data_IF_982875139658
#
_entry.id   IF_982875139658
#
_cell.length_a   1.000
_cell.length_b   1.000
_cell.length_c   1.000
_cell.angle_alpha   90.00
_cell.angle_beta   90.00
_cell.angle_gamma   90.00
#
_symmetry.space_group_name_H-M   'P 1'
#
loop_
_entity.id
_entity.type
_entity.pdbx_description
1 polymer ?
#
# COMPACT_ATOMS: atom_id res chain seq x y z
N UNK A 1 21.63 -4.51 -11.84
CA UNK A 1 20.69 -4.96 -10.71
C UNK A 1 20.12 -6.39 -11.33
N UNK A 2 20.03 -7.87 -10.56
CA UNK A 2 19.28 -8.73 -11.38
C UNK A 2 17.94 -8.01 -10.86
N UNK A 3 16.77 -8.67 -12.18
CA UNK A 3 15.43 -8.60 -12.15
C UNK A 3 14.44 -9.05 -11.08
N UNK A 4 13.95 -8.21 -10.24
CA UNK A 4 12.79 -9.08 -9.05
C UNK A 4 12.13 -10.57 -9.70
N UNK A 5 12.26 -11.58 -8.86
CA UNK A 5 11.95 -13.06 -9.17
C UNK A 5 10.23 -12.46 -8.84
N UNK A 6 9.31 -11.57 -8.11
CA UNK A 6 8.57 -11.47 -8.21
C UNK A 6 8.36 -9.66 -7.14
N UNK A 7 7.27 -8.78 -7.80
CA UNK A 7 7.00 -7.49 -7.54
C UNK A 7 5.41 -7.62 -6.95
N UNK A 8 5.74 -7.30 -5.30
CA UNK A 8 4.30 -7.05 -4.82
C UNK A 8 3.61 -6.04 -4.80
N UNK A 9 2.58 -5.09 -5.59
CA UNK A 9 2.09 -3.91 -5.68
C UNK A 9 0.92 -4.01 -4.52
N UNK A 10 0.64 -3.27 -3.80
CA UNK A 10 -0.03 -3.00 -2.16
C UNK A 10 -0.73 -1.48 -2.64
N UNK A 11 -2.26 -1.78 -2.40
CA UNK A 11 -3.14 -0.33 -2.11
C UNK A 11 -3.92 -1.19 -1.31
N UNK A 12 -4.15 -0.27 0.50
CA UNK A 12 -5.49 -0.99 0.91
C UNK A 12 -5.68 0.37 1.75
N UNK A 13 -6.66 -0.15 2.60
CA UNK A 13 -7.42 0.98 3.43
C UNK A 13 -6.43 1.11 4.44
N UNK A 14 -6.75 2.65 4.88
CA UNK A 14 -6.09 3.38 6.03
C UNK A 14 -7.11 2.42 6.93
N UNK A 15 -6.16 2.86 8.43
CA UNK A 15 -6.98 2.31 9.69
C UNK A 15 -7.86 3.81 9.93
N UNK A 16 -9.50 2.90 10.55
CA UNK A 16 -9.97 3.57 10.69
C UNK A 16 -9.93 4.80 11.84
N UNK A 17 -10.59 6.24 11.53
CA UNK A 17 -10.54 7.40 12.36
C UNK A 17 -11.33 7.12 13.89
N UNK A 18 -10.98 7.12 14.87
CA UNK A 18 -12.21 7.45 15.77
C UNK A 18 -13.73 7.85 15.71
N UNK A 19 -14.79 7.03 15.51
CA UNK A 19 -16.29 7.81 15.26
C UNK A 19 -16.16 7.86 13.77
N UNK A 20 -15.77 7.20 12.93
CA UNK A 20 -16.00 6.87 11.50
C UNK A 20 -17.28 6.09 11.28
N UNK A 21 -18.40 6.53 11.06
CA UNK A 21 -19.90 6.50 10.93
C UNK A 21 -20.10 4.61 10.05
N UNK A 22 -19.03 5.13 9.12
CA UNK A 22 -19.06 3.30 8.23
C UNK A 22 -18.39 3.08 8.29
N UNK A 23 -17.24 1.97 9.42
CA UNK A 23 -16.01 1.30 9.46
C UNK A 23 -15.74 0.94 8.12
N UNK A 24 -14.51 0.75 7.67
CA UNK A 24 -14.03 0.18 6.82
C UNK A 24 -12.71 -1.01 7.06
N UNK A 25 -11.66 -0.68 8.06
CA UNK A 25 -11.01 -0.83 8.93
C UNK A 25 -10.67 -0.48 10.40
N UNK A 26 -11.79 -0.99 11.01
CA UNK A 26 -11.39 -0.68 12.54
C UNK A 26 -10.06 -1.39 13.42
N UNK A 27 -9.50 -0.27 14.20
CA UNK A 27 -8.23 -0.78 14.74
C UNK A 27 -8.12 -2.10 15.08
N UNK A 28 -9.03 -2.69 16.02
CA UNK A 28 -8.86 -4.11 16.58
C UNK A 28 -9.01 -5.30 15.41
N UNK A 29 -8.98 -4.90 14.20
CA UNK A 29 -9.23 -6.01 13.12
C UNK A 29 -7.49 -5.83 12.28
N UNK A 30 -6.63 -5.36 12.98
CA UNK A 30 -5.34 -4.92 12.63
C UNK A 30 -4.58 -6.42 12.69
N UNK A 31 -4.83 -6.64 13.40
CA UNK A 31 -4.30 -8.51 13.36
C UNK A 31 -5.17 -9.08 12.41
N UNK A 32 -5.91 -9.26 12.26
CA UNK A 32 -6.77 -9.99 11.27
C UNK A 32 -6.07 -9.51 9.76
N UNK A 33 -6.14 -8.40 9.60
CA UNK A 33 -5.82 -7.76 8.62
C UNK A 33 -3.77 -8.46 8.15
N UNK A 34 -3.20 -8.05 9.38
CA UNK A 34 -1.67 -8.13 9.49
C UNK A 34 -1.90 -10.07 9.04
N UNK A 35 -2.64 -10.56 9.61
CA UNK A 35 -2.14 -12.18 9.32
C UNK A 35 -3.07 -12.90 8.19
N UNK A 36 -3.59 -12.33 7.13
CA UNK A 36 -4.42 -12.05 6.12
C UNK A 36 -2.93 -11.57 4.79
N UNK A 37 -2.66 -10.92 4.87
CA UNK A 37 -1.46 -10.26 4.06
C UNK A 37 -0.56 -11.38 4.55
N UNK A 38 0.03 -11.46 5.30
CA UNK A 38 1.26 -12.37 5.85
C UNK A 38 0.88 -13.74 5.14
N UNK A 39 -0.37 -13.99 5.16
CA UNK A 39 -0.77 -15.54 4.41
C UNK A 39 -0.81 -15.46 3.25
N UNK A 40 -0.88 -14.29 2.56
CA UNK A 40 -0.30 -14.03 0.75
C UNK A 40 0.83 -14.13 0.55
N UNK A 41 1.61 -13.63 1.16
CA UNK A 41 3.15 -13.71 0.89
C UNK A 41 3.47 -15.09 1.39
N UNK A 42 3.43 -15.52 2.54
CA UNK A 42 3.79 -17.13 2.40
C UNK A 42 3.08 -17.91 1.33
N UNK A 43 1.52 -17.88 0.94
CA UNK A 43 1.49 -18.56 -0.16
C UNK A 43 2.29 -18.61 -1.71
N UNK A 44 3.02 -17.48 -1.47
CA UNK A 44 4.04 -16.95 -2.75
C UNK A 44 5.36 -17.25 -2.74
N UNK A 45 5.75 -17.90 -1.14
CA UNK A 45 6.79 -18.30 -0.53
C UNK A 45 7.46 -16.80 -0.62
N UNK A 46 7.18 -15.83 -0.54
CA UNK A 46 8.18 -14.58 -0.51
C UNK A 46 9.75 -14.47 0.46
N UNK A 47 10.49 -13.63 -0.55
CA UNK A 47 11.39 -13.69 0.20
C UNK A 47 13.06 -12.65 -0.39
N UNK A 48 14.02 -12.76 -0.32
CA UNK A 48 15.01 -11.26 -0.50
C UNK A 48 15.02 -11.21 -2.02
N UNK A 49 14.39 -11.96 -3.14
CA UNK A 49 14.21 -12.15 -4.28
C UNK A 49 13.30 -10.93 -4.71
N UNK A 50 12.33 -10.47 -3.38
CA UNK A 50 11.45 -9.89 -4.38
C UNK A 50 11.22 -8.50 -4.22
N UNK A 51 10.50 -7.38 -4.77
CA UNK A 51 10.07 -6.30 -4.09
C UNK A 51 8.28 -5.67 -3.92
N UNK A 52 8.67 -5.12 -3.17
CA UNK A 52 7.35 -4.47 -2.80
C UNK A 52 7.37 -3.32 -3.21
N UNK A 53 6.23 -2.90 -3.46
CA UNK A 53 5.92 -1.16 -3.45
C UNK A 53 4.52 -0.52 -3.24
N UNK A 54 4.55 0.47 -1.94
CA UNK A 54 3.39 0.68 -1.49
C UNK A 54 3.92 2.37 -1.11
N UNK A 55 2.29 2.94 -0.90
CA UNK A 55 2.29 4.41 -0.34
C UNK A 55 2.81 4.41 1.20
N UNK A 56 3.00 3.16 2.21
CA UNK A 56 3.26 3.44 3.52
C UNK A 56 2.35 3.91 4.33
N UNK A 57 1.16 4.24 3.74
CA UNK A 57 0.03 4.88 4.62
C UNK A 57 -0.11 3.86 6.13
N UNK A 58 -0.92 4.48 6.67
CA UNK A 58 -1.62 3.66 8.30
C UNK A 58 -2.42 2.85 7.73
N UNK A 59 -1.92 1.16 8.51
CA UNK A 59 -3.34 0.35 8.23
C UNK A 59 -2.34 -0.78 6.75
N UNK A 60 -3.44 -0.73 6.08
CA UNK A 60 -3.08 -2.23 5.29
C UNK A 60 -1.66 -1.90 4.29
N UNK A 61 -0.83 -0.76 3.90
CA UNK A 61 0.43 -0.22 3.48
C UNK A 61 1.29 -0.69 4.16
N UNK A 62 1.26 -0.25 5.71
CA UNK A 62 2.41 -0.50 6.47
C UNK A 62 2.10 -1.85 7.23
N UNK A 63 1.28 -2.21 7.09
CA UNK A 63 0.94 -3.95 8.00
C UNK A 63 2.07 -5.29 6.35
N UNK A 64 1.41 -4.31 5.39
CA UNK A 64 2.30 -5.19 4.16
C UNK A 64 3.65 -4.80 4.32
N UNK A 65 4.28 -3.66 4.29
CA UNK A 65 5.24 -3.31 4.30
C UNK A 65 6.89 -3.81 5.36
N UNK A 66 6.15 -3.94 6.46
CA UNK A 66 6.78 -4.98 7.89
C UNK A 66 6.78 -6.41 7.39
N UNK A 67 5.61 -6.94 6.87
CA UNK A 67 5.95 -8.39 6.70
C UNK A 67 6.75 -9.01 5.53
N UNK A 68 6.29 -7.90 4.54
CA UNK A 68 7.96 -8.10 3.24
C UNK A 68 8.89 -7.86 3.61
N UNK A 69 9.23 -7.04 4.68
CA UNK A 69 10.87 -6.71 5.43
C UNK A 69 11.10 -7.84 6.13
N UNK A 70 10.51 -8.36 6.70
CA UNK A 70 10.55 -9.38 7.45
C UNK A 70 10.73 -10.57 6.97
N UNK A 71 10.37 -11.17 5.70
CA UNK A 71 11.00 -11.98 4.92
C UNK A 71 12.00 -12.00 4.29
N UNK A 72 12.86 -10.61 4.29
CA UNK A 72 13.93 -10.23 3.35
C UNK A 72 13.83 -9.56 2.23
N UNK A 73 12.79 -9.06 1.67
CA UNK A 73 12.27 -8.52 0.60
C UNK A 73 12.36 -7.25 0.45
N UNK A 74 13.16 -6.71 -0.31
CA UNK A 74 12.91 -5.14 -0.38
C UNK A 74 12.16 -4.31 -0.78
N UNK A 75 11.72 -2.59 -0.26
CA UNK A 75 11.13 -2.13 -0.21
C UNK A 75 10.71 -0.98 -1.42
N UNK A 76 9.88 -0.77 -2.16
CA UNK A 76 10.22 1.13 -2.52
C UNK A 76 8.71 1.37 -1.74
N UNK A 77 8.89 2.86 -1.03
CA UNK A 77 7.98 3.40 -0.02
C UNK A 77 7.69 4.98 -2.12
N UNK A 78 6.51 4.72 -2.08
CA UNK A 78 6.47 5.95 -3.23
C UNK A 78 5.36 6.67 -2.66
N UNK A 79 5.78 8.19 -2.23
CA UNK A 79 5.05 8.97 -1.13
C UNK A 79 4.22 10.11 -2.85
N UNK A 80 3.14 10.10 -2.53
CA UNK A 80 2.36 11.09 -3.26
C UNK A 80 2.14 12.57 -2.95
N UNK A 81 3.13 12.95 -1.84
CA UNK A 81 3.62 14.33 -1.45
C UNK A 81 5.17 14.06 -0.55
N UNK A 82 5.45 15.16 -0.16
CA UNK A 82 6.95 15.14 0.56
C UNK A 82 6.19 14.56 1.99
N UNK A 83 6.97 14.27 2.16
CA UNK A 83 6.98 13.52 3.46
C UNK A 83 6.69 14.19 4.92
N UNK A 84 6.49 15.54 4.87
CA UNK A 84 5.95 15.72 6.15
C UNK A 84 4.23 15.73 5.70
N UNK A 85 3.78 16.42 4.53
CA UNK A 85 2.62 16.22 4.36
C UNK A 85 2.08 14.44 4.55
N UNK A 86 2.90 13.71 4.06
CA UNK A 86 2.52 12.55 4.02
C UNK A 86 1.59 11.90 5.69
N UNK A 87 3.34 12.19 6.14
CA UNK A 87 2.82 12.11 7.29
C UNK A 87 1.83 12.83 8.08
N UNK A 88 1.54 13.48 8.12
CA UNK A 88 0.34 14.30 9.03
C UNK A 88 -1.15 13.87 7.65
N UNK A 89 -1.13 13.36 6.66
CA UNK A 89 -2.45 13.03 6.29
C UNK A 89 -2.60 11.29 5.80
N UNK A 90 -1.44 10.74 6.18
CA UNK A 90 -1.51 9.41 5.95
C UNK A 90 -0.92 8.57 7.17
N UNK A 91 -0.78 9.07 7.84
CA UNK A 91 0.25 8.08 8.92
C UNK A 91 0.15 8.91 10.71
N UNK A 92 0.35 9.86 10.48
CA UNK A 92 -0.22 10.45 11.89
C UNK A 92 -1.64 10.92 11.88
N UNK A 93 -2.38 11.65 11.41
CA UNK A 93 -3.56 11.81 11.41
C UNK A 93 -4.02 11.98 12.71
N UNK A 94 -4.64 13.58 13.25
CA UNK A 94 -5.19 13.56 14.49
C UNK A 94 -6.50 12.44 14.80
N UNK A 95 -6.86 11.96 13.89
CA UNK A 95 -7.98 10.80 13.96
C UNK A 95 -7.72 9.34 14.05
N UNK A 96 -6.59 8.88 14.20
CA UNK A 96 -5.98 7.76 13.96
C UNK A 96 -6.11 6.79 15.36
N UNK A 97 -6.96 6.17 16.08
CA UNK A 97 -7.37 5.53 16.92
C UNK A 97 -6.08 4.60 17.38
N UNK A 98 -5.10 4.97 18.17
CA UNK A 98 -3.98 4.42 18.59
C UNK A 98 -3.98 4.82 20.03
N UNK A 99 -3.73 3.85 21.18
CA UNK A 99 -3.75 4.45 22.44
C UNK A 99 -2.48 4.50 22.85
N UNK A 100 -0.84 4.91 22.03
CA UNK A 100 0.24 5.48 21.90
C UNK A 100 -0.03 6.28 20.72
N UNK A 101 0.21 7.35 20.56
CA UNK A 101 -0.21 8.58 19.36
C UNK A 101 0.59 8.26 18.40
N UNK A 102 2.02 7.78 18.73
CA UNK A 102 2.92 7.70 18.16
C UNK A 102 3.46 6.16 17.28
N UNK A 103 2.20 5.60 17.43
CA UNK A 103 2.99 3.67 17.06
C UNK A 103 2.85 3.78 15.52
N UNK A 104 1.89 4.55 14.92
CA UNK A 104 1.60 4.17 13.03
C UNK A 104 2.76 5.18 12.86
N UNK A 105 3.67 6.05 13.19
CA UNK A 105 4.66 7.38 13.16
C UNK A 105 5.83 6.29 12.86
N UNK A 106 6.69 6.10 14.11
CA UNK A 106 7.18 5.05 14.64
C UNK A 106 7.42 3.49 13.58
N UNK A 107 6.39 2.88 13.16
CA UNK A 107 6.52 2.01 11.94
C UNK A 107 6.71 2.24 11.21
N UNK A 108 5.79 3.64 10.55
CA UNK A 108 6.48 4.28 9.30
C UNK A 108 8.34 4.47 9.32
N UNK A 109 8.56 5.37 9.80
CA UNK A 109 10.29 5.34 10.59
C UNK A 109 10.92 4.43 10.23
N UNK A 110 10.84 3.11 11.19
CA UNK A 110 11.41 1.66 11.17
C UNK A 110 11.13 0.95 9.14
N UNK A 111 10.10 1.34 8.63
CA UNK A 111 9.98 0.38 7.36
C UNK A 111 10.68 1.26 6.80
N UNK A 112 10.51 3.05 6.66
CA UNK A 112 11.30 4.02 5.75
C UNK A 112 13.23 3.41 6.12
N UNK A 113 13.77 3.72 7.35
CA UNK A 113 14.94 3.00 7.65
C UNK A 113 15.20 2.16 6.29
N UNK A 114 14.72 1.16 6.06
CA UNK A 114 14.64 -0.22 5.57
C UNK A 114 14.24 0.13 3.94
N UNK A 115 14.18 0.93 3.66
CA UNK A 115 13.23 1.22 2.34
C UNK A 115 13.77 2.35 1.75
N UNK A 116 13.67 1.62 -0.21
CA UNK A 116 14.20 2.99 -1.04
C UNK A 116 12.95 3.76 -0.87
N UNK A 117 12.57 5.30 -0.61
CA UNK A 117 11.82 6.18 -0.86
C UNK A 117 12.17 7.12 -1.79
N UNK A 118 10.63 7.42 -2.46
CA UNK A 118 10.55 8.14 -3.84
C UNK A 118 9.53 8.80 -3.88
N UNK A 119 9.61 10.44 -3.80
CA UNK A 119 8.69 11.32 -3.94
C UNK A 119 8.09 11.71 -4.79
N UNK A 120 6.73 11.42 -5.71
CA UNK A 120 6.32 12.32 -6.75
C UNK A 120 6.68 12.96 -7.49
N UNK A 121 6.55 14.14 -6.65
CA UNK A 121 6.58 15.36 -7.39
C UNK A 121 8.21 15.80 -7.50
N UNK A 122 9.05 14.93 -6.99
CA UNK A 122 10.36 14.90 -7.23
C UNK A 122 11.06 13.88 -8.16
N UNK A 123 10.12 13.01 -8.82
CA UNK A 123 9.90 12.02 -10.09
C UNK A 123 9.36 12.50 -11.01
N UNK A 124 8.23 12.72 -11.15
CA UNK A 124 7.28 13.44 -12.42
C UNK A 124 6.57 14.63 -12.08
N UNK A 125 7.49 15.28 -11.83
CA UNK A 125 6.97 17.29 -11.35
C UNK A 125 5.55 17.20 -10.73
N UNK A 126 5.32 18.34 -10.49
CA UNK A 126 4.08 18.73 -8.98
C UNK A 126 3.10 18.01 -10.04
N UNK A 127 1.68 18.01 -8.96
CA UNK A 127 0.37 17.40 -9.46
C UNK A 127 -0.05 18.57 -10.13
N UNK A 128 -0.72 17.68 -11.03
CA UNK A 128 -1.27 19.13 -12.08
C UNK A 128 -2.88 19.68 -11.27
N UNK A 129 -3.46 20.62 -11.70
CA UNK A 129 -4.39 21.04 -11.16
C UNK A 129 -5.60 20.18 -11.24
N UNK A 130 -6.17 20.07 -10.37
CA UNK A 130 -7.63 19.34 -10.22
C UNK A 130 -7.44 17.97 -10.42
N UNK A 131 -6.09 17.10 -10.62
CA UNK A 131 -6.04 15.75 -10.31
C UNK A 131 -5.68 15.33 -9.09
N UNK A 132 -5.73 14.10 -8.53
CA UNK A 132 -5.52 13.91 -7.08
C UNK A 132 -4.26 13.00 -7.03
N UNK A 133 -3.28 13.45 -6.02
CA UNK A 133 -1.71 13.29 -5.53
C UNK A 133 -1.87 11.88 -5.54
N UNK A 134 -3.08 11.25 -4.58
CA UNK A 134 -3.34 9.97 -4.56
C UNK A 134 -3.34 9.15 -5.42
N UNK A 135 -4.42 9.85 -7.08
CA UNK A 135 -4.82 8.28 -7.84
C UNK A 135 -3.74 8.19 -8.48
N UNK A 136 -2.56 10.22 -8.86
CA UNK A 136 -1.70 10.07 -9.56
C UNK A 136 -0.33 8.87 -9.36
N UNK A 137 -0.16 8.31 -7.75
CA UNK A 137 0.80 7.93 -7.42
C UNK A 137 0.09 6.65 -7.49
N UNK A 138 -0.90 6.26 -6.99
CA UNK A 138 -1.34 4.50 -7.57
C UNK A 138 -1.12 4.49 -9.12
N UNK A 139 -1.41 5.34 -9.92
CA UNK A 139 -1.03 4.96 -11.49
C UNK A 139 0.10 5.14 -11.67
N UNK A 140 1.34 5.84 -11.02
CA UNK A 140 2.55 5.37 -11.40
C UNK A 140 3.19 4.26 -10.75
N UNK A 141 2.51 4.08 -9.46
CA UNK A 141 3.26 2.29 -8.68
C UNK A 141 2.51 0.91 -10.14
N UNK A 142 1.49 1.64 -10.32
CA UNK A 142 1.02 0.26 -10.94
C UNK A 142 1.87 0.34 -12.58
N UNK A 143 2.13 1.21 -12.87
CA UNK A 143 3.37 1.58 -14.40
C UNK A 143 4.25 1.20 -14.19
N UNK A 144 4.90 1.14 -13.01
CA UNK A 144 5.88 0.53 -12.71
C UNK A 144 6.47 -0.85 -12.68
N UNK A 145 5.26 -1.30 -11.87
CA UNK A 145 4.83 -2.38 -11.26
C UNK A 145 5.12 -3.03 -12.62
N UNK A 146 4.17 -2.75 -13.49
CA UNK A 146 3.72 -3.56 -14.49
C UNK A 146 4.74 -3.80 -15.23
N UNK A 147 5.71 -2.64 -15.42
CA UNK A 147 7.31 -2.78 -16.15
C UNK A 147 8.17 -3.64 -15.84
N UNK A 148 8.24 -3.74 -14.69
CA UNK A 148 9.41 -5.34 -13.91
C UNK A 148 8.41 -5.99 -14.65
N UNK A 149 7.46 -6.36 -15.42
CA UNK A 149 6.94 -7.78 -15.73
C UNK A 149 5.86 -7.89 -15.34
N UNK A 150 4.81 -7.81 -16.18
CA UNK A 150 3.05 -8.11 -15.33
C UNK A 150 3.13 -9.57 -15.04
N UNK A 151 4.02 -10.84 -15.25
CA UNK A 151 3.89 -12.22 -14.88
C UNK A 151 4.38 -12.22 -13.57
N UNK A 152 5.08 -11.15 -12.95
CA UNK A 152 5.61 -11.16 -11.62
C UNK A 152 4.98 -10.39 -10.95
N UNK A 153 3.97 -9.36 -11.61
CA UNK A 153 3.16 -8.60 -10.28
C UNK A 153 2.04 -9.12 -9.77
N UNK A 154 2.31 -9.39 -8.16
CA UNK A 154 1.00 -9.42 -7.81
C UNK A 154 0.87 -8.25 -7.07
N UNK A 155 -0.65 -8.04 -7.38
CA UNK A 155 -1.30 -7.01 -6.80
C UNK A 155 -2.18 -7.48 -5.32
N UNK A 156 -1.87 -6.84 -4.70
CA UNK A 156 -2.51 -6.78 -3.08
C UNK A 156 -3.37 -6.09 -2.45
N UNK A 157 -4.78 -6.17 -2.30
CA UNK A 157 -5.61 -4.58 -2.27
C UNK A 157 -6.31 -5.78 -0.73
N UNK A 158 -6.28 -4.97 0.10
CA UNK A 158 -7.23 -4.78 1.39
C UNK A 158 -8.31 -3.74 1.43
N UNK A 159 -9.47 -4.51 0.68
CA UNK A 159 -10.87 -3.07 0.65
C UNK A 159 -11.99 -4.06 0.02
N UNK A 160 -13.11 -3.00 0.64
CA UNK A 160 -14.19 -3.51 0.86
C UNK A 160 -15.45 -3.60 -0.10
N UNK A 161 -14.52 -3.52 -1.66
CA UNK A 161 -15.40 -3.32 -2.91
C UNK A 161 -16.13 -2.03 -3.11
N UNK A 162 -15.87 -1.26 -2.15
CA UNK A 162 -16.45 0.21 -2.37
C UNK A 162 -15.49 1.44 -2.37
N UNK A 163 -16.20 2.02 -3.43
CA UNK A 163 -15.44 3.55 -4.09
C UNK A 163 -14.44 3.44 -5.16
N UNK A 164 -13.19 3.73 -4.82
CA UNK A 164 -12.23 3.99 -5.85
C UNK A 164 -12.73 4.03 -7.19
N UNK A 165 -13.34 4.52 -7.93
CA UNK A 165 -14.06 3.96 -9.02
C UNK A 165 -13.40 5.28 -10.04
N UNK A 166 -12.90 6.21 -9.38
CA UNK A 166 -11.74 6.96 -10.34
C UNK A 166 -10.22 6.19 -10.67
N UNK A 167 -10.03 7.20 -12.11
CA UNK A 167 -8.46 6.76 -12.60
C UNK A 167 -7.65 6.40 -11.01
N UNK A 168 -6.91 5.88 -11.17
CA UNK A 168 -6.12 5.31 -9.74
C UNK A 168 -6.56 4.96 -9.01
N UNK A 169 -7.97 5.10 -8.33
CA UNK A 169 -8.85 4.29 -7.16
C UNK A 169 -8.13 2.77 -7.70
N UNK A 170 -8.94 2.46 -6.60
CA UNK A 170 -8.41 0.38 -5.87
C UNK A 170 -9.27 -0.04 -7.16
N UNK A 171 -10.58 0.12 -7.56
CA UNK A 171 -10.94 -0.87 -8.75
C UNK A 171 -10.31 -0.68 -9.71
N UNK A 172 -9.48 0.53 -10.45
CA UNK A 172 -9.18 0.89 -11.54
C UNK A 172 -7.78 0.16 -11.44
N UNK A 173 -6.82 0.27 -10.23
CA UNK A 173 -5.73 -0.40 -10.42
C UNK A 173 -6.14 -2.18 -10.52
N UNK A 174 -6.91 -2.47 -9.80
CA UNK A 174 -7.36 -3.97 -9.75
C UNK A 174 -7.81 -4.44 -11.45
N UNK A 175 -8.27 -3.50 -12.19
CA UNK A 175 -8.45 -3.96 -14.18
C UNK A 175 -7.35 -3.60 -14.23
N UNK A 176 -6.59 -2.63 -14.04
CA UNK A 176 -5.58 -2.76 -15.43
C UNK A 176 -4.52 -3.47 -14.70
N UNK A 177 -4.05 -3.76 -13.73
CA UNK A 177 -3.52 -5.29 -13.25
C UNK A 177 -3.96 -6.17 -13.64
N UNK A 178 -5.54 -6.54 -14.12
CA UNK A 178 -5.81 -7.88 -14.87
C UNK A 178 -5.81 -7.84 -15.86
N UNK A 179 -6.00 -6.27 -16.68
CA UNK A 179 -6.41 -6.52 -17.66
C UNK A 179 -4.37 -6.52 -18.69
N UNK A 180 -3.40 -6.14 -18.05
CA UNK A 180 -2.11 -6.59 -18.27
C UNK A 180 -1.58 -8.32 -17.78
N UNK A 181 -2.22 -9.02 -17.60
CA UNK A 181 -1.74 -10.30 -17.09
C UNK A 181 -1.17 -10.72 -15.60
N UNK A 182 -1.22 -9.19 -15.12
CA UNK A 182 -0.82 -9.60 -13.37
C UNK A 182 -1.57 -9.81 -12.66
N UNK A 183 -1.13 -10.97 -11.47
CA UNK A 183 -2.09 -11.46 -10.22
C UNK A 183 -3.06 -10.27 -9.08
N UNK A 184 -3.98 -10.48 -8.93
CA UNK A 184 -4.51 -9.55 -8.16
C UNK A 184 -5.39 -10.50 -7.10
N UNK A 185 -4.77 -10.11 -5.60
CA UNK A 185 -4.99 -10.95 -4.29
C UNK A 185 -6.46 -9.72 -3.95
N UNK A 186 -7.19 -9.85 -3.80
CA UNK A 186 -8.34 -9.26 -3.00
C UNK A 186 -8.70 -9.68 -1.60
N UNK A 187 -8.38 -8.87 -1.06
CA UNK A 187 -8.63 -9.30 1.08
C UNK A 187 -9.70 -8.25 1.07
N UNK A 188 -11.37 -9.22 0.99
CA UNK A 188 -12.18 -8.26 0.70
C UNK A 188 -12.35 -7.86 2.44
N UNK A 189 -12.25 -6.83 2.65
CA UNK A 189 -12.41 -6.87 4.39
C UNK A 189 -13.83 -6.85 4.84
N UNK A 190 -15.15 -6.78 3.84
CA UNK A 190 -16.24 -7.15 3.94
C UNK A 190 -16.59 -8.93 4.61
N UNK A 191 -15.61 -9.55 4.16
CA UNK A 191 -15.28 -11.26 4.54
C UNK A 191 -14.05 -11.52 5.72
N UNK A 192 -13.40 -10.46 5.93
CA UNK A 192 -12.23 -11.20 6.44
C UNK A 192 -12.76 -10.38 8.26
N UNK A 193 -13.98 -9.59 8.39
CA UNK A 193 -14.59 -9.35 9.64
C UNK A 193 -15.97 -8.99 9.56
#
# INVERSE_FOLDING_TARGET
MNEPRRVFLVSGHMIDAKGRETPRFPPEKERVAANAIAAVLDEFGACDRDVGITEGACGGDLLFAEALLERGGALELRLPFNEPTFLRESVDFEKAPSPLPDRWHQRFEKVKARAKVLVMPEVLGPTPEGESPYERCNLWMVRDGLAMGSERLCFICLWDGKGGDGPGGTRHMVEEVRSRGGEVRWLDTTKLW
#
